data_IF_885599577542
#
_entry.id   IF_885599577542
#
_cell.length_a   1.000
_cell.length_b   1.000
_cell.length_c   1.000
_cell.angle_alpha   90.00
_cell.angle_beta   90.00
_cell.angle_gamma   90.00
#
_symmetry.space_group_name_H-M   'P 1'
#
loop_
_entity.id
_entity.type
_entity.pdbx_description
1 polymer ?
#
# COMPACT_ATOMS: atom_id res chain seq x y z
N UNK A 1 -7.54 8.06 27.46
CA UNK A 1 -6.49 7.24 26.63
C UNK A 1 -5.66 8.01 25.84
N UNK A 2 -6.49 7.90 24.78
CA UNK A 2 -5.56 8.73 23.17
C UNK A 2 -5.36 10.67 23.68
N UNK A 3 -5.67 10.99 24.54
CA UNK A 3 -5.15 12.37 24.78
C UNK A 3 -3.95 11.85 25.77
N UNK A 4 -3.91 11.49 26.68
CA UNK A 4 -2.80 10.54 27.32
C UNK A 4 -1.20 10.32 26.26
N UNK A 5 -1.86 9.48 25.15
CA UNK A 5 -0.95 9.43 24.35
C UNK A 5 -0.24 10.36 23.38
N UNK A 6 -1.15 11.69 22.85
CA UNK A 6 -0.72 12.68 22.32
C UNK A 6 -0.08 13.64 22.88
N UNK A 7 -0.33 13.71 24.47
CA UNK A 7 0.39 13.97 25.51
C UNK A 7 2.03 13.28 25.64
N UNK A 8 2.67 12.38 24.94
CA UNK A 8 4.06 11.38 25.01
C UNK A 8 4.05 10.59 26.41
N UNK A 9 2.79 10.96 27.14
CA UNK A 9 2.29 9.19 28.15
C UNK A 9 1.65 8.44 28.34
N UNK A 10 2.34 7.72 26.89
CA UNK A 10 1.54 6.57 26.42
C UNK A 10 2.08 5.01 27.04
N UNK A 11 2.85 5.13 28.00
CA UNK A 11 2.86 4.38 29.42
C UNK A 11 1.91 4.19 30.14
N UNK A 12 0.86 5.28 30.26
CA UNK A 12 0.05 5.79 31.58
C UNK A 12 -1.01 5.98 30.82
N UNK A 13 -1.10 5.94 29.59
CA UNK A 13 -2.60 6.07 28.83
C UNK A 13 -2.68 4.09 28.54
N UNK A 14 -1.40 3.08 28.22
CA UNK A 14 -1.42 1.65 28.57
C UNK A 14 -2.25 1.33 29.95
N UNK A 15 -1.23 1.61 30.77
CA UNK A 15 -1.96 1.19 31.95
C UNK A 15 -3.32 1.53 32.25
N UNK A 16 -3.71 2.66 32.18
CA UNK A 16 -5.05 3.04 32.13
C UNK A 16 -6.25 1.72 31.06
N UNK A 17 -5.57 1.66 29.97
CA UNK A 17 -6.65 0.37 29.36
C UNK A 17 -6.38 -0.65 29.87
N UNK A 18 -5.09 -1.11 30.54
CA UNK A 18 -5.34 -2.24 30.85
C UNK A 18 -6.35 -2.71 32.49
N UNK A 19 -6.56 -1.47 32.93
CA UNK A 19 -7.30 -1.53 34.20
C UNK A 19 -8.32 -1.22 33.65
N UNK A 20 -9.38 -0.55 32.73
CA UNK A 20 -10.09 -0.53 32.11
C UNK A 20 -10.79 -1.52 31.18
N UNK A 21 -10.05 -2.35 30.99
CA UNK A 21 -9.97 -3.60 30.48
C UNK A 21 -10.43 -5.25 31.58
N UNK A 22 -9.23 -4.90 32.58
CA UNK A 22 -9.53 -5.69 33.70
C UNK A 22 -11.06 -5.13 34.76
N UNK A 23 -11.64 -4.24 35.05
CA UNK A 23 -12.67 -3.44 35.41
C UNK A 23 -13.78 -4.19 34.61
N UNK A 24 -13.59 -4.01 32.85
CA UNK A 24 -14.77 -4.28 31.99
C UNK A 24 -14.76 -6.10 32.25
N UNK A 25 -14.12 -6.45 32.39
CA UNK A 25 -14.32 -8.32 32.50
C UNK A 25 -15.03 -8.59 33.53
N UNK A 26 -14.55 -8.10 34.66
CA UNK A 26 -15.55 -8.05 36.06
C UNK A 26 -16.36 -7.55 36.05
N UNK A 27 -16.97 -6.61 35.93
CA UNK A 27 -18.26 -5.76 36.46
C UNK A 27 -19.72 -5.65 34.99
N UNK A 28 -19.13 -5.28 33.97
CA UNK A 28 -19.67 -4.82 32.66
C UNK A 28 -19.14 -5.82 31.21
N UNK A 29 -19.72 -6.95 30.86
CA UNK A 29 -19.76 -7.63 29.74
C UNK A 29 -20.05 -6.67 27.97
N UNK A 30 -20.51 -5.62 28.21
CA UNK A 30 -20.56 -5.00 26.91
C UNK A 30 -19.43 -4.68 26.13
N UNK A 31 -19.96 -5.68 25.30
CA UNK A 31 -18.03 -5.81 24.07
C UNK A 31 -17.68 -4.85 23.22
N UNK A 32 -19.10 -3.97 23.48
CA UNK A 32 -18.83 -2.63 22.17
C UNK A 32 -17.66 -2.12 22.90
N UNK A 33 -17.74 -1.54 24.40
CA UNK A 33 -17.19 -0.76 24.78
C UNK A 33 -15.43 -1.42 25.39
N UNK A 34 -15.53 -2.93 25.34
CA UNK A 34 -14.41 -4.07 25.35
C UNK A 34 -13.15 -3.73 24.42
N UNK A 35 -14.25 -3.60 23.01
CA UNK A 35 -13.42 -3.44 21.76
C UNK A 35 -12.90 -2.21 21.73
N UNK A 36 -13.42 -0.84 22.04
CA UNK A 36 -13.05 0.09 21.68
C UNK A 36 -11.92 0.34 22.88
N UNK A 37 -11.64 -0.05 23.94
CA UNK A 37 -10.38 -0.25 24.90
C UNK A 37 -9.25 -1.27 24.71
N UNK A 38 -9.61 -1.81 23.61
CA UNK A 38 -9.12 -2.94 22.88
C UNK A 38 -8.43 -2.38 21.99
N UNK A 39 -8.81 -1.66 21.11
CA UNK A 39 -8.48 -0.83 20.00
C UNK A 39 -7.85 0.43 20.39
N UNK A 40 -7.97 0.88 21.28
CA UNK A 40 -7.17 2.02 22.32
C UNK A 40 -6.05 1.51 22.60
N UNK A 41 -5.92 0.28 23.28
CA UNK A 41 -4.50 -0.32 23.60
C UNK A 41 -3.58 -0.32 22.49
N UNK A 42 -4.23 -1.27 21.48
CA UNK A 42 -3.59 -1.91 20.30
C UNK A 42 -3.05 -0.74 19.75
N UNK A 43 -3.72 0.45 19.08
CA UNK A 43 -3.19 1.30 18.69
C UNK A 43 -2.00 2.20 18.91
N UNK A 44 -2.18 2.16 20.75
CA UNK A 44 -0.57 2.66 21.47
C UNK A 44 0.46 1.81 21.39
N UNK A 45 -0.22 0.72 21.36
CA UNK A 45 1.52 -0.20 21.42
C UNK A 45 1.72 -0.22 20.27
N UNK A 46 1.21 -0.13 18.95
CA UNK A 46 0.94 -0.40 17.94
C UNK A 46 2.30 0.98 17.32
N UNK A 47 1.71 2.15 17.97
CA UNK A 47 2.64 3.44 17.40
C UNK A 47 4.03 3.68 17.97
N UNK A 48 3.81 2.91 19.32
CA UNK A 48 5.30 3.00 19.99
C UNK A 48 6.03 1.62 19.75
N UNK A 49 5.37 0.49 19.15
CA UNK A 49 6.54 -0.33 18.70
C UNK A 49 6.35 -1.60 19.50
N UNK A 50 5.83 -1.71 20.56
CA UNK A 50 5.91 -2.44 21.92
C UNK A 50 5.10 -3.79 21.55
N UNK A 51 5.97 -4.76 20.51
CA UNK A 51 5.42 -5.81 20.18
C UNK A 51 5.09 -7.10 21.21
N UNK A 52 5.52 -6.98 21.91
CA UNK A 52 5.23 -7.92 23.58
C UNK A 52 3.90 -7.48 23.88
N UNK A 53 3.46 -6.42 24.51
CA UNK A 53 2.08 -6.15 24.75
C UNK A 53 1.18 -6.30 24.02
N UNK A 54 1.55 -5.96 22.83
CA UNK A 54 0.67 -6.29 21.72
C UNK A 54 0.17 -7.65 21.44
N UNK A 55 1.12 -8.68 21.40
CA UNK A 55 0.73 -9.98 21.23
C UNK A 55 0.16 -10.48 22.80
N UNK A 56 0.20 -9.76 23.62
CA UNK A 56 -0.34 -10.47 25.04
C UNK A 56 -2.14 -9.86 24.85
N UNK A 57 -1.92 -8.77 24.12
CA UNK A 57 -3.21 -8.07 23.95
C UNK A 57 -4.21 -8.83 22.81
N UNK A 58 -3.46 -9.00 22.09
CA UNK A 58 -3.70 -10.23 20.53
C UNK A 58 -4.22 -11.61 21.52
N UNK A 59 -3.71 -12.35 22.55
CA UNK A 59 -4.26 -13.25 22.65
C UNK A 59 -5.26 -13.22 23.44
N UNK A 60 -5.40 -12.00 24.43
CA UNK A 60 -6.43 -11.97 25.13
C UNK A 60 -7.83 -11.08 24.42
N UNK A 61 -7.94 -10.61 23.14
CA UNK A 61 -8.52 -10.24 22.08
C UNK A 61 -9.30 -11.59 22.09
N UNK A 62 -8.89 -12.89 21.82
CA UNK A 62 -9.03 -13.90 20.65
C UNK A 62 -9.73 -14.59 22.27
N UNK A 63 -9.01 -14.55 23.09
CA UNK A 63 -9.79 -15.48 23.98
C UNK A 63 -11.41 -14.85 24.55
N UNK A 64 -10.89 -13.91 24.90
CA UNK A 64 -12.67 -12.91 25.45
C UNK A 64 -13.31 -12.88 24.36
N UNK A 65 -13.21 -12.59 23.06
CA UNK A 65 -14.06 -12.31 22.18
C UNK A 65 -14.80 -13.56 21.84
N UNK A 66 -14.13 -14.73 21.85
CA UNK A 66 -14.79 -16.06 21.90
C UNK A 66 -15.67 -16.80 22.57
N UNK A 67 -15.36 -16.68 23.82
CA UNK A 67 -16.37 -16.77 25.10
C UNK A 67 -17.74 -15.47 25.03
N UNK A 68 -17.60 -14.78 24.46
CA UNK A 68 -18.89 -13.86 24.02
C UNK A 68 -19.34 -13.34 22.83
N UNK A 69 -19.28 -14.47 21.86
CA UNK A 69 -19.33 -14.79 20.70
C UNK A 69 -21.41 -15.28 20.76
N UNK A 70 -21.56 -15.14 21.68
CA UNK A 70 -23.27 -15.63 21.66
C UNK A 70 -24.32 -14.76 21.29
N UNK A 71 -24.26 -13.16 20.97
CA UNK A 71 -25.21 -12.69 20.87
C UNK A 71 -25.10 -11.96 18.96
N UNK A 72 -26.45 -11.89 19.19
CA UNK A 72 -27.20 -11.64 17.77
C UNK A 72 -27.48 -10.36 17.95
N UNK A 73 -26.49 -9.35 18.04
CA UNK A 73 -26.64 -7.89 18.29
C UNK A 73 -25.52 -7.10 17.27
N UNK A 74 -26.19 -6.71 16.06
CA UNK A 74 -25.14 -6.15 15.09
C UNK A 74 -24.29 -5.23 15.47
N UNK A 75 -24.65 -4.38 16.63
CA UNK A 75 -23.50 -3.26 17.17
C UNK A 75 -22.22 -4.04 17.80
N UNK A 76 -22.67 -5.22 18.49
CA UNK A 76 -21.56 -5.88 18.72
C UNK A 76 -20.67 -6.53 17.50
N UNK A 77 -21.30 -6.86 16.84
CA UNK A 77 -20.80 -7.77 15.59
C UNK A 77 -19.77 -6.23 14.56
N UNK A 78 -20.44 -5.16 14.65
CA UNK A 78 -19.55 -3.69 14.22
C UNK A 78 -18.50 -3.50 15.17
N UNK A 79 -18.70 -3.33 16.37
CA UNK A 79 -17.17 -3.32 17.41
C UNK A 79 -16.30 -4.49 16.87
N UNK A 80 -16.77 -5.82 16.31
CA UNK A 80 -16.08 -6.61 16.42
C UNK A 80 -15.22 -6.44 15.11
N UNK A 81 -15.84 -6.16 14.40
CA UNK A 81 -15.34 -5.66 12.87
C UNK A 81 -14.25 -4.71 13.01
N UNK A 82 -14.66 -3.26 13.69
CA UNK A 82 -13.74 -2.49 13.65
C UNK A 82 -12.43 -3.02 14.61
N UNK A 83 -12.36 -3.87 15.60
CA UNK A 83 -11.19 -4.62 16.07
C UNK A 83 -10.32 -5.45 15.24
N UNK A 84 -10.93 -6.09 14.46
CA UNK A 84 -10.73 -6.96 13.88
C UNK A 84 -9.58 -6.02 12.24
N UNK A 85 -10.25 -5.19 12.19
CA UNK A 85 -9.60 -4.40 11.06
C UNK A 85 -8.35 -3.60 11.79
N UNK A 86 -7.90 -3.40 13.30
CA UNK A 86 -7.34 -2.75 14.05
C UNK A 86 -6.07 -3.52 13.77
N UNK A 87 -6.83 -4.92 14.13
CA UNK A 87 -5.50 -6.32 14.18
C UNK A 87 -5.25 -6.41 13.05
N UNK A 88 -6.04 -6.39 11.84
CA UNK A 88 -5.13 -6.61 10.63
C UNK A 88 -4.10 -5.53 9.98
N UNK A 89 -4.76 -4.29 10.36
CA UNK A 89 -3.76 -3.12 10.02
C UNK A 89 -2.36 -3.53 10.83
N UNK A 90 -2.32 -3.85 11.95
CA UNK A 90 -1.45 -3.82 12.91
C UNK A 90 -0.74 -5.23 12.49
N UNK A 91 -0.90 -6.04 12.01
CA UNK A 91 -0.24 -7.61 11.48
C UNK A 91 0.33 -7.14 9.86
N UNK A 92 -0.73 -6.30 9.24
CA UNK A 92 -0.15 -5.90 8.27
C UNK A 92 1.17 -5.05 7.96
N UNK A 93 1.44 -4.12 9.31
CA UNK A 93 2.96 -3.41 9.67
C UNK A 93 3.64 -4.95 10.22
N UNK A 94 3.31 -5.66 11.30
CA UNK A 94 4.59 -5.99 11.70
C UNK A 94 4.64 -7.89 11.17
N UNK A 95 3.95 -8.70 10.91
CA UNK A 95 3.80 -9.86 10.91
C UNK A 95 4.02 -10.02 8.94
N UNK A 96 4.38 -11.36 8.64
CA UNK A 96 4.64 -11.94 7.23
C UNK A 96 3.03 -11.74 6.85
N UNK A 97 3.59 -11.49 5.44
CA UNK A 97 2.11 -11.31 4.29
C UNK A 97 1.28 -12.70 4.39
N UNK A 98 1.80 -13.60 4.90
CA UNK A 98 0.58 -14.92 4.68
C UNK A 98 -0.40 -15.01 5.92
N UNK A 99 0.54 -14.51 7.29
CA UNK A 99 -0.49 -14.23 8.29
C UNK A 99 -1.67 -13.05 8.15
N UNK A 100 -1.03 -12.19 7.81
CA UNK A 100 -1.55 -10.92 7.19
C UNK A 100 -3.00 -11.64 6.10
N UNK A 101 -2.49 -12.12 5.55
CA UNK A 101 -3.80 -12.51 4.65
C UNK A 101 -5.23 -13.26 4.80
N UNK A 102 -4.37 -14.49 6.27
CA UNK A 102 -5.65 -15.07 7.08
C UNK A 102 -6.41 -14.24 7.80
N UNK A 103 -5.91 -13.09 8.07
CA UNK A 103 -6.72 -12.06 9.45
C UNK A 103 -7.94 -11.59 8.43
N UNK A 104 -7.13 -11.02 7.33
CA UNK A 104 -7.72 -9.66 6.35
C UNK A 104 -8.86 -10.97 5.44
N UNK A 105 -9.02 -11.84 4.98
CA UNK A 105 -9.98 -12.88 4.76
C UNK A 105 -11.25 -13.14 5.74
N UNK A 106 -10.62 -13.62 7.04
CA UNK A 106 -11.82 -12.98 7.68
C UNK A 106 -12.64 -11.79 8.26
N UNK A 107 -11.97 -10.92 8.45
CA UNK A 107 -12.14 -9.56 8.67
C UNK A 107 -12.87 -9.01 7.15
N UNK A 108 -12.89 -9.59 5.91
CA UNK A 108 -13.38 -9.91 4.25
C UNK A 108 -14.83 -10.76 4.03
N UNK A 109 -14.44 -11.89 4.82
CA UNK A 109 -16.67 -12.42 5.00
C UNK A 109 -16.82 -11.71 5.95
N UNK A 110 -16.21 -11.74 7.26
CA UNK A 110 -17.25 -10.40 8.50
C UNK A 110 -17.83 -9.38 7.90
N UNK A 111 -16.85 -8.54 7.34
CA UNK A 111 -17.59 -7.22 7.04
C UNK A 111 -18.62 -7.24 5.53
N UNK A 112 -18.20 -7.78 4.83
CA UNK A 112 -19.59 -8.82 3.47
C UNK A 112 -20.89 -8.73 4.68
N UNK A 113 -20.78 -10.23 5.65
CA UNK A 113 -22.03 -10.67 6.16
C UNK A 113 -22.53 -9.45 7.03
N UNK A 114 -21.97 -8.13 7.61
CA UNK A 114 -22.44 -7.33 8.22
C UNK A 114 -23.21 -6.02 7.17
N UNK A 115 -22.77 -6.16 5.96
CA UNK A 115 -22.85 -5.12 4.83
C UNK A 115 -22.13 -3.80 5.41
N UNK A 116 -20.92 -4.02 5.91
CA UNK A 116 -20.17 -3.25 6.48
C UNK A 116 -19.12 -2.66 5.05
N UNK A 117 -20.20 -1.26 4.14
CA UNK A 117 -19.54 -1.40 3.39
C UNK A 117 -18.19 -0.33 3.45
N UNK A 118 -18.03 0.24 4.80
CA UNK A 118 -16.95 1.25 5.33
C UNK A 118 -15.65 0.74 5.43
N UNK A 119 -15.62 -0.53 6.40
CA UNK A 119 -14.74 -1.69 6.66
C UNK A 119 -14.38 -2.21 5.28
N UNK A 120 -14.93 -2.64 4.07
CA UNK A 120 -14.58 -3.21 3.27
C UNK A 120 -13.74 -2.32 2.09
N UNK A 121 -13.97 -1.01 2.23
CA UNK A 121 -13.28 0.22 1.53
C UNK A 121 -11.97 -0.01 2.19
N UNK A 122 -11.77 0.33 3.36
CA UNK A 122 -10.36 0.39 4.11
C UNK A 122 -9.81 -1.69 3.81
N UNK A 123 -10.45 -2.71 4.24
CA UNK A 123 -9.97 -3.80 4.49
C UNK A 123 -9.61 -4.43 2.46
N UNK A 124 -10.51 -4.23 1.69
CA UNK A 124 -9.89 -4.88 0.50
C UNK A 124 -8.35 -4.08 -0.20
N UNK A 125 -8.72 -2.75 -0.63
CA UNK A 125 -7.42 -2.50 -1.03
C UNK A 125 -5.77 -3.13 0.05
N UNK A 126 -5.84 -3.41 1.27
CA UNK A 126 -4.70 -3.96 1.59
C UNK A 126 -4.77 -5.39 1.47
N UNK A 127 -6.06 -6.11 1.51
CA UNK A 127 -6.10 -7.67 1.43
C UNK A 127 -5.32 -7.75 -0.16
N UNK A 128 -5.92 -7.06 -1.14
CA UNK A 128 -5.97 -7.20 -2.10
C UNK A 128 -3.94 -6.89 -2.68
N UNK A 129 -3.87 -6.18 -2.34
CA UNK A 129 -1.76 -5.50 -2.41
C UNK A 129 -0.94 -6.80 -1.35
N UNK A 130 -2.07 -7.39 -0.36
CA UNK A 130 -1.09 -8.62 0.19
C UNK A 130 -0.98 -9.72 -0.90
N UNK A 131 -2.19 -9.84 -1.43
CA UNK A 131 -2.48 -11.18 -2.19
C UNK A 131 -1.47 -11.14 -3.66
N UNK A 132 -1.33 -9.85 -4.32
CA UNK A 132 -0.06 -9.70 -5.70
C UNK A 132 1.07 -9.92 -4.83
N UNK A 133 1.20 -9.45 -2.95
CA UNK A 133 2.81 -9.32 -2.77
C UNK A 133 2.94 -11.61 -3.15
N UNK A 134 1.94 -11.80 -2.86
CA UNK A 134 1.73 -13.60 -2.16
C UNK A 134 1.72 -14.61 -3.50
N UNK A 135 1.51 -14.07 -4.77
CA UNK A 135 1.40 -14.25 -6.15
C UNK A 135 -0.05 -14.64 -5.92
N UNK A 136 -1.04 -14.25 -5.55
CA UNK A 136 -2.50 -14.74 -5.49
C UNK A 136 -3.00 -13.37 -6.61
N UNK A 137 -3.23 -12.93 -7.66
CA UNK A 137 -3.17 -12.04 -8.41
C UNK A 137 -5.05 -12.50 -8.63
N UNK A 138 -5.20 -14.05 -8.98
CA UNK A 138 -7.04 -13.91 -9.07
C UNK A 138 -7.75 -13.67 -8.13
N UNK A 139 -6.69 -14.18 -6.95
CA UNK A 139 -7.83 -13.64 -5.54
C UNK A 139 -8.39 -12.48 -5.16
N UNK A 140 -6.87 -11.28 -5.24
CA UNK A 140 -7.34 -9.92 -5.47
C UNK A 140 -8.12 -9.29 -6.25
N UNK A 141 -8.00 -9.90 -7.61
CA UNK A 141 -8.80 -9.48 -8.71
C UNK A 141 -10.57 -9.69 -8.27
N UNK A 142 -10.74 -10.99 -7.32
CA UNK A 142 -11.89 -11.21 -7.28
C UNK A 142 -12.39 -10.46 -5.95
N UNK A 143 -11.32 -10.27 -4.76
CA UNK A 143 -11.92 -9.43 -4.09
C UNK A 143 -12.59 -8.39 -4.34
N UNK A 144 -11.20 -7.89 -5.20
CA UNK A 144 -11.37 -6.33 -5.46
C UNK A 144 -12.67 -6.17 -6.25
N UNK A 145 -13.18 -7.01 -7.55
CA UNK A 145 -14.51 -7.14 -8.22
C UNK A 145 -15.21 -7.11 -7.44
N UNK A 146 -15.78 -8.27 -6.53
CA UNK A 146 -17.03 -7.88 -5.61
C UNK A 146 -17.05 -6.86 -4.87
N UNK A 147 -15.79 -5.98 -4.32
CA UNK A 147 -16.04 -4.80 -3.47
C UNK A 147 -16.79 -3.94 -4.59
N UNK A 148 -16.26 -3.42 -5.72
CA UNK A 148 -16.44 -3.04 -6.68
C UNK A 148 -17.55 -3.04 -7.39
N UNK A 149 -18.93 -4.26 -7.10
CA UNK A 149 -20.32 -3.94 -7.56
C UNK A 149 -20.60 -3.97 -5.87
N UNK A 150 -20.49 -3.54 -4.67
CA UNK A 150 -21.05 -3.59 -3.55
C UNK A 150 -21.23 -2.29 -3.55
N UNK A 151 -20.07 -1.21 -4.10
CA UNK A 151 -19.48 0.17 -3.96
C UNK A 151 -19.99 0.77 -5.16
N UNK A 152 -20.82 0.19 -6.04
CA UNK A 152 -21.38 0.82 -6.99
C UNK A 152 -22.41 1.83 -6.48
N UNK A 153 -23.19 1.98 -5.56
CA UNK A 153 -24.12 2.81 -4.93
C UNK A 153 -23.54 3.87 -4.04
N UNK A 154 -22.01 3.51 -4.16
CA UNK A 154 -21.74 4.32 -2.95
C UNK A 154 -20.79 5.54 -3.61
N UNK A 155 -21.03 6.64 -3.36
CA UNK A 155 -20.50 7.89 -3.68
C UNK A 155 -18.69 7.56 -4.56
N UNK A 156 -18.30 7.91 -6.08
CA UNK A 156 -17.04 7.49 -6.75
C UNK A 156 -16.10 7.57 -5.71
N UNK A 157 -15.43 6.95 -4.57
CA UNK A 157 -14.69 6.75 -3.63
C UNK A 157 -14.25 4.99 -3.91
N UNK A 158 -15.75 4.33 -4.12
CA UNK A 158 -15.02 2.90 -4.20
C UNK A 158 -14.79 3.15 -5.67
N UNK A 159 -15.08 2.88 -6.24
CA UNK A 159 -14.77 3.23 -7.47
C UNK A 159 -13.39 3.92 -7.85
N UNK A 160 -12.88 4.71 -7.87
CA UNK A 160 -11.49 5.21 -7.16
C UNK A 160 -10.63 4.41 -6.98
N UNK A 161 -10.69 3.87 -5.85
CA UNK A 161 -9.80 2.60 -5.26
C UNK A 161 -9.80 1.65 -6.09
N UNK A 162 -11.04 1.04 -6.97
CA UNK A 162 -10.67 -0.14 -7.43
C UNK A 162 -9.73 0.58 -8.98
N UNK A 163 -10.11 1.19 -9.32
CA UNK A 163 -9.09 1.86 -10.21
C UNK A 163 -7.78 2.28 -10.52
N UNK A 164 -7.36 2.89 -9.19
CA UNK A 164 -6.02 2.54 -8.02
C UNK A 164 -5.68 1.41 -8.77
N UNK A 165 -6.49 0.28 -7.26
CA UNK A 165 -5.83 -0.95 -7.97
C UNK A 165 -5.39 -1.29 -8.75
N UNK A 166 -6.23 -1.21 -10.31
CA UNK A 166 -5.94 -1.96 -11.43
C UNK A 166 -4.77 -1.53 -11.88
N UNK A 167 -4.30 0.03 -11.93
CA UNK A 167 -3.18 0.77 -12.30
C UNK A 167 -2.27 0.49 -11.32
N UNK A 168 -2.04 0.23 -9.96
CA UNK A 168 -1.19 -0.71 -9.30
C UNK A 168 -0.84 -2.37 -9.26
N UNK A 169 -1.48 -2.81 -10.39
CA UNK A 169 -1.53 -4.43 -10.24
C UNK A 169 -0.78 -4.26 -11.68
N UNK A 170 -1.34 -3.54 -12.92
CA UNK A 170 -0.08 -2.81 -13.98
C UNK A 170 1.02 -2.45 -13.55
N UNK A 171 1.13 -1.63 -12.79
CA UNK A 171 2.83 -1.20 -12.53
C UNK A 171 3.58 -2.32 -11.91
N UNK A 172 2.87 -2.82 -10.79
CA UNK A 172 3.83 -4.11 -10.44
C UNK A 172 3.91 -4.98 -10.49
N UNK A 173 3.07 -5.80 -11.71
CA UNK A 173 2.97 -7.06 -12.22
C UNK A 173 3.17 -7.09 -13.05
N UNK A 174 2.96 -6.27 -14.13
CA UNK A 174 2.13 -6.00 -15.74
C UNK A 174 0.91 -7.02 -15.93
N UNK A 175 0.22 -7.48 -15.02
CA UNK A 175 -1.30 -8.11 -15.05
C UNK A 175 -2.34 -6.86 -14.77
N UNK A 176 -3.16 -7.08 -15.93
CA UNK A 176 -3.99 -5.73 -15.91
C UNK A 176 -5.61 -6.54 -15.34
N UNK A 177 -6.14 -5.81 -14.75
CA UNK A 177 -7.72 -6.41 -14.66
C UNK A 177 -8.85 -5.33 -15.71
N UNK A 178 -8.15 -3.93 -15.81
CA UNK A 178 -8.57 -3.11 -16.71
C UNK A 178 -8.06 -2.68 -17.65
N UNK A 179 -8.09 -2.13 -18.91
CA UNK A 179 -6.84 -1.72 -20.08
C UNK A 179 -6.67 -0.21 -19.66
N UNK A 180 -5.58 0.18 -19.63
CA UNK A 180 -5.17 1.35 -19.59
C UNK A 180 -6.73 2.29 -19.90
N UNK A 181 -6.98 2.25 -20.94
CA UNK A 181 -7.99 3.19 -21.31
C UNK A 181 -8.96 3.85 -20.94
N UNK A 182 -9.05 2.66 -19.92
CA UNK A 182 -10.37 2.63 -19.24
C UNK A 182 -10.12 3.33 -18.06
N UNK A 183 -9.29 3.47 -17.48
CA UNK A 183 -8.41 3.71 -16.40
C UNK A 183 -8.62 5.45 -16.11
N UNK A 184 -7.91 5.72 -17.59
CA UNK A 184 -7.40 7.34 -18.26
C UNK A 184 -9.10 7.85 -18.48
N UNK A 185 -10.01 7.27 -19.08
CA UNK A 185 -11.64 7.52 -19.41
C UNK A 185 -12.12 7.81 -18.00
N UNK A 186 -11.83 7.19 -16.73
CA UNK A 186 -12.57 7.35 -15.65
C UNK A 186 -11.61 8.25 -14.61
N UNK A 187 -10.38 8.32 -15.06
CA UNK A 187 -9.81 9.81 -14.39
C UNK A 187 -10.24 11.03 -15.14
N UNK A 188 -10.03 10.76 -16.18
CA UNK A 188 -10.24 12.30 -16.94
C UNK A 188 -12.27 12.84 -16.73
N UNK A 189 -13.27 11.94 -16.33
CA UNK A 189 -14.33 11.52 -15.76
C UNK A 189 -14.36 12.74 -14.11
N UNK A 190 -13.54 11.88 -13.36
CA UNK A 190 -13.47 12.14 -12.03
C UNK A 190 -12.81 13.74 -11.83
N UNK A 191 -12.17 14.24 -12.63
CA UNK A 191 -11.28 15.36 -12.69
C UNK A 191 -12.17 16.58 -13.93
N UNK A 192 -12.83 15.92 -14.50
CA UNK A 192 -13.61 17.07 -15.16
C UNK A 192 -15.37 17.43 -14.93
N UNK A 193 -16.02 16.01 -14.41
CA UNK A 193 -17.11 16.14 -13.77
C UNK A 193 -17.36 16.43 -12.45
N UNK A 194 -16.28 16.01 -11.82
CA UNK A 194 -16.97 16.20 -10.01
C UNK A 194 -16.33 17.54 -9.47
N UNK A 195 -17.34 18.37 -9.69
CA UNK A 195 -17.21 19.59 -9.15
C UNK A 195 -15.93 19.73 -7.74
N UNK A 196 -15.20 20.84 -7.25
CA UNK A 196 -14.78 20.69 -5.99
C UNK A 196 -15.39 20.43 -4.64
N UNK A 197 -16.74 20.52 -4.44
CA UNK A 197 -17.49 20.31 -3.92
C UNK A 197 -17.93 18.47 -3.34
N UNK A 198 -17.42 17.92 -4.11
CA UNK A 198 -17.71 16.10 -3.82
C UNK A 198 -16.16 15.89 -2.92
N UNK A 199 -16.89 15.42 -1.79
CA UNK A 199 -15.92 14.36 -0.93
C UNK A 199 -15.01 13.07 -1.41
N UNK A 200 -14.95 13.36 -2.53
CA UNK A 200 -13.92 12.28 -2.97
C UNK A 200 -12.57 12.79 -2.62
N UNK A 201 -12.26 12.00 -1.50
CA UNK A 201 -10.47 11.97 -0.79
C UNK A 201 -10.04 12.61 -1.91
N UNK A 202 -9.60 14.01 -1.73
CA UNK A 202 -8.29 14.63 -2.26
C UNK A 202 -7.22 13.74 -3.19
N UNK A 203 -6.48 13.05 -1.82
CA UNK A 203 -5.17 11.36 -1.83
C UNK A 203 -5.84 11.09 -2.77
N UNK A 204 -6.86 10.51 -2.71
CA UNK A 204 -7.69 9.34 -4.15
C UNK A 204 -7.58 9.50 -5.21
N UNK A 205 -7.45 10.76 -5.60
CA UNK A 205 -7.93 11.76 -6.77
C UNK A 205 -6.27 12.02 -7.72
N UNK A 206 -5.45 12.20 -6.12
CA UNK A 206 -3.94 12.52 -6.90
C UNK A 206 -3.53 11.40 -6.40
N UNK A 207 -3.82 10.36 -5.86
CA UNK A 207 -2.98 8.89 -5.81
C UNK A 207 -3.10 8.23 -7.64
N UNK A 208 -4.31 8.41 -7.88
CA UNK A 208 -4.61 8.12 -9.43
C UNK A 208 -3.69 8.56 -10.57
N UNK A 209 -3.95 9.78 -10.23
CA UNK A 209 -2.90 10.32 -11.34
C UNK A 209 -1.64 10.32 -11.19
N UNK A 210 -1.21 9.98 -9.97
CA UNK A 210 0.53 9.29 -9.82
C UNK A 210 0.82 8.28 -10.03
N UNK A 211 -0.29 7.33 -10.47
CA UNK A 211 -0.18 5.76 -10.95
C UNK A 211 -0.08 6.23 -12.42
N UNK A 212 -1.35 7.17 -13.07
CA UNK A 212 -1.09 7.86 -14.41
C UNK A 212 -0.06 8.15 -15.15
N UNK A 213 0.63 9.16 -14.68
CA UNK A 213 2.09 9.64 -14.63
C UNK A 213 2.85 8.53 -14.29
N UNK A 214 2.85 7.48 -13.57
CA UNK A 214 4.39 6.62 -13.56
C UNK A 214 4.11 6.09 -14.88
N UNK A 215 3.08 5.55 -15.35
CA UNK A 215 2.78 4.62 -16.37
C UNK A 215 3.21 4.87 -17.51
N UNK A 216 2.71 6.04 -17.92
CA UNK A 216 2.98 6.91 -18.80
C UNK A 216 4.72 7.16 -19.57
N UNK A 217 5.32 7.81 -17.76
CA UNK A 217 6.97 7.49 -17.73
C UNK A 217 7.76 6.40 -17.98
N UNK A 218 6.97 5.39 -17.22
CA UNK A 218 7.98 4.05 -17.69
C UNK A 218 7.67 3.65 -19.16
N UNK A 219 6.46 3.67 -20.37
CA UNK A 219 6.03 4.02 -21.36
C UNK A 219 6.90 5.24 -22.28
N UNK A 220 7.89 6.18 -21.40
CA UNK A 220 8.02 7.44 -22.51
C UNK A 220 6.97 7.91 -23.10
N UNK A 221 5.74 7.84 -23.08
CA UNK A 221 4.67 8.92 -23.15
C UNK A 221 4.64 10.30 -22.68
N UNK A 222 5.71 10.98 -22.57
CA UNK A 222 5.68 12.19 -22.34
C UNK A 222 4.90 13.11 -22.38
N UNK A 223 3.98 13.31 -24.00
CA UNK A 223 2.98 13.54 -24.37
C UNK A 223 1.62 14.16 -23.07
N UNK A 224 1.16 12.49 -22.68
CA UNK A 224 0.96 12.04 -21.61
C UNK A 224 1.07 12.42 -20.60
N UNK A 225 2.31 12.15 -20.28
CA UNK A 225 2.54 12.91 -18.95
C UNK A 225 2.60 14.66 -18.31
N UNK A 226 3.14 15.36 -19.68
CA UNK A 226 2.24 16.88 -19.38
C UNK A 226 1.13 17.09 -19.11
N UNK A 227 0.04 16.06 -19.65
CA UNK A 227 -1.41 15.89 -19.77
C UNK A 227 -1.92 16.18 -18.37
N UNK A 228 -1.37 15.00 -18.21
CA UNK A 228 -1.75 14.59 -16.35
C UNK A 228 -1.11 15.46 -15.07
N UNK A 229 0.37 16.06 -15.64
CA UNK A 229 1.08 16.73 -14.43
C UNK A 229 0.08 17.98 -14.27
N UNK A 230 -0.31 19.14 -15.28
CA UNK A 230 -1.64 19.52 -15.01
C UNK A 230 -2.52 19.32 -14.30
N UNK A 231 -2.50 18.46 -13.51
CA UNK A 231 -3.70 17.31 -12.82
C UNK A 231 -2.74 17.41 -11.37
N UNK A 232 -2.02 17.80 -11.08
CA UNK A 232 -0.93 17.36 -10.52
C UNK A 232 -0.77 18.16 -9.02
N UNK A 233 -1.76 19.10 -8.13
CA UNK A 233 -1.20 19.75 -7.41
C UNK A 233 -0.77 19.02 -5.58
N UNK A 234 0.79 19.23 -5.46
CA UNK A 234 1.01 18.28 -4.64
C UNK A 234 0.80 19.13 -3.13
N UNK A 235 0.18 18.01 -2.35
CA UNK A 235 -0.88 17.91 -1.54
C UNK A 235 0.39 18.04 -0.02
N UNK A 236 -0.33 19.13 1.00
CA UNK A 236 0.54 19.29 2.20
C UNK A 236 -0.30 18.44 2.90
N UNK A 237 0.35 17.81 4.15
CA UNK A 237 0.15 16.64 5.42
C UNK A 237 -1.07 15.57 5.15
N UNK A 238 -0.91 14.56 5.01
CA UNK A 238 -1.12 13.39 5.49
C UNK A 238 -0.93 12.60 7.15
N UNK A 239 -1.79 11.83 7.03
CA UNK A 239 -1.49 10.67 8.29
C UNK A 239 -1.21 9.68 7.71
N UNK A 240 -0.35 9.13 8.67
CA UNK A 240 0.67 7.64 8.65
C UNK A 240 0.11 6.56 8.29
N UNK A 241 -0.79 6.58 7.22
CA UNK A 241 -1.70 5.62 7.07
C UNK A 241 -0.94 4.61 6.03
N UNK A 242 -2.22 3.25 5.47
CA UNK A 242 -1.27 2.13 4.50
C UNK A 242 -1.72 3.02 2.93
N UNK A 243 -2.55 3.95 2.80
CA UNK A 243 -2.26 4.55 1.41
C UNK A 243 -1.18 5.57 1.64
N UNK A 244 -1.41 6.21 2.65
CA UNK A 244 -0.03 7.26 2.83
C UNK A 244 1.33 6.94 2.16
N UNK A 245 1.77 5.71 2.81
CA UNK A 245 2.82 5.21 2.08
C UNK A 245 2.97 4.49 0.54
N UNK A 246 1.76 4.24 0.50
CA UNK A 246 1.87 3.62 -1.19
C UNK A 246 2.09 5.39 -1.92
N UNK A 247 1.08 5.87 -1.81
CA UNK A 247 1.05 7.14 -2.39
C UNK A 247 2.81 7.73 -2.69
N UNK A 248 3.22 7.76 -1.12
CA UNK A 248 4.52 8.27 -1.24
C UNK A 248 5.56 7.17 -1.89
N UNK A 249 5.37 6.52 -1.77
CA UNK A 249 6.50 5.29 -2.58
C UNK A 249 6.49 5.35 -4.09
N UNK A 250 5.07 5.51 -4.68
CA UNK A 250 4.63 5.66 -5.99
C UNK A 250 5.05 7.49 -6.61
N UNK A 251 5.09 8.30 -5.68
CA UNK A 251 5.34 9.62 -6.30
C UNK A 251 6.81 9.67 -6.19
N UNK A 252 8.09 9.02 -4.96
CA UNK A 252 9.12 8.84 -5.01
C UNK A 252 9.61 7.80 -6.33
N UNK A 253 8.59 6.60 -6.92
CA UNK A 253 9.47 5.67 -8.29
C UNK A 253 9.38 7.27 -9.65
N UNK A 254 8.04 7.89 -9.71
CA UNK A 254 7.74 8.85 -10.51
C UNK A 254 9.29 9.95 -10.36
N UNK A 255 9.66 10.54 -9.47
CA UNK A 255 10.81 11.30 -9.47
C UNK A 255 11.57 10.64 -9.85
N UNK A 256 12.36 9.55 -9.33
CA UNK A 256 13.13 8.87 -10.00
C UNK A 256 13.45 8.35 -11.48
N UNK A 257 11.95 8.10 -11.66
CA UNK A 257 12.12 7.88 -13.49
C UNK A 257 12.09 9.11 -14.34
N UNK A 258 11.53 10.33 -13.40
CA UNK A 258 11.71 12.04 -13.96
C UNK A 258 13.17 12.14 -14.26
N UNK A 259 13.95 11.64 -12.91
CA UNK A 259 15.65 11.73 -13.47
C UNK A 259 16.18 11.25 -13.93
N UNK A 260 15.83 10.00 -14.45
CA UNK A 260 16.57 9.05 -15.01
C UNK A 260 16.24 9.61 -16.40
N UNK A 261 14.86 9.96 -17.28
CA UNK A 261 14.79 10.87 -18.25
C UNK A 261 15.86 12.24 -18.40
N UNK A 262 15.71 13.13 -17.38
CA UNK A 262 16.67 14.03 -17.74
C UNK A 262 17.82 13.98 -17.70
N UNK A 263 18.60 12.71 -17.30
CA UNK A 263 19.78 12.01 -17.38
C UNK A 263 20.22 11.29 -18.77
N UNK A 264 19.46 11.10 -19.53
CA UNK A 264 19.32 10.79 -21.19
C UNK A 264 19.24 12.11 -21.82
N UNK A 265 18.90 13.28 -21.20
CA UNK A 265 18.41 14.38 -21.94
C UNK A 265 19.73 15.23 -22.01
N UNK A 266 20.14 15.04 -23.38
CA UNK A 266 21.45 15.85 -24.34
C UNK A 266 21.63 17.27 -23.14
N UNK A 267 20.38 18.09 -23.48
CA UNK A 267 20.35 19.53 -22.96
C UNK A 267 19.90 19.88 -21.64
N UNK A 268 19.53 19.07 -20.68
CA UNK A 268 19.82 18.98 -19.52
C UNK A 268 20.80 20.17 -18.52
N UNK A 269 20.19 21.11 -17.89
CA UNK A 269 21.55 21.54 -17.17
C UNK A 269 21.66 20.61 -16.12
N UNK A 270 22.97 20.88 -15.87
CA UNK A 270 23.27 19.98 -14.60
C UNK A 270 23.00 20.22 -13.23
N UNK A 271 22.60 21.52 -12.94
CA UNK A 271 21.70 22.00 -11.72
C UNK A 271 20.52 21.96 -11.32
N UNK A 272 20.25 21.64 -12.86
CA UNK A 272 18.37 21.20 -12.59
C UNK A 272 18.43 19.40 -11.99
N UNK A 273 19.42 18.75 -12.81
CA UNK A 273 19.51 17.30 -12.24
C UNK A 273 20.33 17.75 -10.43
N UNK A 274 20.90 18.45 -10.46
CA UNK A 274 21.13 18.04 -9.13
C UNK A 274 20.23 18.93 -7.82
N UNK A 275 19.07 19.37 -8.35
CA UNK A 275 18.27 19.97 -7.84
C UNK A 275 17.39 18.80 -7.61
N UNK A 276 16.77 18.25 -8.62
CA UNK A 276 15.82 17.19 -8.58
C UNK A 276 16.49 15.88 -7.32
N UNK A 277 17.89 15.73 -7.66
CA UNK A 277 18.40 14.82 -6.46
C UNK A 277 18.27 14.75 -4.75
N UNK A 278 18.01 16.47 -5.11
CA UNK A 278 18.22 16.71 -3.59
C UNK A 278 16.50 16.83 -3.19
N UNK A 279 15.32 16.72 -3.86
CA UNK A 279 14.00 16.39 -3.48
C UNK A 279 14.28 14.92 -3.73
N UNK A 280 14.73 14.18 -4.49
CA UNK A 280 14.89 12.71 -4.15
C UNK A 280 15.06 12.04 -3.11
N UNK A 281 15.89 12.75 -2.69
CA UNK A 281 17.04 12.60 -0.95
C UNK A 281 15.88 12.52 -0.06
N UNK A 282 15.19 13.52 -0.07
CA UNK A 282 14.17 14.02 0.64
C UNK A 282 13.13 12.82 1.00
N UNK A 283 12.86 12.55 -0.41
CA UNK A 283 11.52 11.89 -0.69
C UNK A 283 11.70 10.24 -0.31
N UNK A 284 13.29 9.52 -0.44
CA UNK A 284 14.00 8.76 0.43
C UNK A 284 13.88 8.28 1.34
N UNK A 285 14.10 9.74 2.19
CA UNK A 285 14.29 9.96 3.46
C UNK A 285 12.76 9.22 4.30
N UNK A 286 12.16 10.23 4.29
CA UNK A 286 10.68 9.89 4.17
C UNK A 286 10.04 8.57 4.44
N UNK A 287 10.54 7.73 2.95
CA UNK A 287 10.19 6.85 2.66
C UNK A 287 10.85 5.55 3.26
N UNK A 288 11.88 5.53 3.79
CA UNK A 288 12.45 4.86 4.63
C UNK A 288 12.29 5.04 6.19
N UNK A 289 11.92 6.27 6.79
CA UNK A 289 10.98 6.49 7.70
C UNK A 289 10.04 5.52 7.99
N UNK A 290 9.27 5.96 7.04
CA UNK A 290 7.71 5.57 7.04
C UNK A 290 7.76 3.62 7.03
N UNK A 291 8.27 3.24 6.01
CA UNK A 291 8.57 1.87 5.60
C UNK A 291 8.96 1.11 6.75
N UNK A 292 9.91 1.62 7.38
CA UNK A 292 10.38 0.55 8.75
C UNK A 292 9.62 -0.13 9.77
N UNK A 293 8.39 0.35 9.42
CA UNK A 293 6.93 0.22 10.91
C UNK A 293 6.05 -0.27 9.25
N UNK A 294 6.21 -0.69 7.86
CA UNK A 294 5.17 -1.56 7.18
C UNK A 294 6.30 -2.68 6.44
N UNK A 295 6.58 -3.57 7.31
CA UNK A 295 6.86 -4.70 6.50
C UNK A 295 7.11 -5.55 5.07
N UNK A 296 5.63 -4.98 4.83
CA UNK A 296 5.21 -5.25 3.32
C UNK A 296 6.13 -4.19 2.35
N UNK A 297 6.15 -2.73 2.45
CA UNK A 297 6.43 -1.91 1.83
C UNK A 297 8.54 -1.96 1.63
N UNK A 298 9.26 -2.58 2.98
CA UNK A 298 10.13 -2.11 3.26
C UNK A 298 11.36 -2.53 2.21
N UNK A 299 10.80 -3.82 1.74
CA UNK A 299 11.69 -3.94 0.37
C UNK A 299 11.79 -3.07 -0.93
N UNK A 300 10.47 -3.12 -1.17
CA UNK A 300 10.02 -1.85 -2.50
C UNK A 300 10.67 -0.45 -2.30
N UNK A 301 10.84 -0.06 -1.08
CA UNK A 301 11.78 1.09 -0.78
C UNK A 301 13.21 0.62 -1.00
N UNK A 302 13.45 -0.29 0.03
CA UNK A 302 15.32 -0.63 -0.50
C UNK A 302 15.48 -0.60 -2.29
N UNK A 303 14.39 -0.96 -3.21
CA UNK A 303 14.81 -1.34 -4.23
C UNK A 303 15.12 0.21 -4.93
N UNK A 304 13.82 1.07 -4.61
CA UNK A 304 14.32 2.29 -4.71
C UNK A 304 15.03 3.31 -4.68
N UNK A 305 15.84 2.83 -3.51
CA UNK A 305 16.92 3.46 -3.01
C UNK A 305 18.20 2.93 -3.44
N UNK A 306 18.11 2.02 -3.89
CA UNK A 306 19.44 0.89 -4.57
C UNK A 306 19.08 1.49 -6.42
N UNK A 307 17.98 2.07 -6.93
CA UNK A 307 17.62 2.76 -7.63
C UNK A 307 18.38 4.19 -7.69
N UNK A 308 18.40 5.13 -6.60
CA UNK A 308 18.52 6.48 -6.48
C UNK A 308 20.03 6.36 -6.60
N UNK A 309 20.87 5.38 -5.59
CA UNK A 309 22.01 5.41 -5.82
C UNK A 309 23.24 4.37 -7.41
N UNK A 310 21.91 4.04 -7.79
CA UNK A 310 22.49 2.91 -9.29
C UNK A 310 22.61 4.66 -10.15
N UNK A 311 21.14 5.64 -10.67
CA UNK A 311 21.35 6.88 -10.87
C UNK A 311 22.57 7.48 -10.84
N UNK A 312 23.10 7.64 -9.73
CA UNK A 312 23.98 8.62 -9.56
C UNK A 312 25.63 8.06 -9.43
N UNK A 313 25.39 6.46 -10.39
CA UNK A 313 26.51 5.63 -10.37
C UNK A 313 27.66 5.28 -9.06
N UNK A 314 26.86 5.26 -7.98
CA UNK A 314 27.47 4.75 -6.68
C UNK A 314 27.10 3.07 -6.37
N UNK A 315 28.22 2.57 -6.00
CA UNK A 315 28.29 0.96 -5.65
C UNK A 315 27.19 0.83 -4.39
N UNK A 316 27.06 1.67 -3.78
CA UNK A 316 25.85 1.45 -3.01
C UNK A 316 24.94 0.71 -3.09
N UNK A 317 24.31 0.94 -4.81
CA UNK A 317 23.23 0.37 -4.87
C UNK A 317 22.92 -1.55 -4.47
N UNK A 318 24.10 -1.83 -4.53
CA UNK A 318 23.99 -3.81 -4.52
C UNK A 318 23.78 -3.57 -3.06
N UNK A 319 24.22 -2.50 -2.10
CA UNK A 319 24.34 -3.17 -0.98
C UNK A 319 22.28 -3.09 -0.67
N UNK A 320 21.60 -2.07 -0.84
CA UNK A 320 20.50 -1.90 -0.90
C UNK A 320 19.31 -2.66 -1.89
N UNK A 321 20.23 -3.59 -2.49
CA UNK A 321 19.49 -4.68 -3.62
C UNK A 321 19.08 -6.26 -2.32
N UNK A 322 20.53 -6.53 -1.90
CA UNK A 322 20.80 -7.58 -1.13
C UNK A 322 19.78 -7.16 0.36
N UNK A 323 19.98 -5.70 0.68
CA UNK A 323 18.65 -5.58 2.16
C UNK A 323 17.46 -5.82 1.18
N UNK A 324 16.44 -5.11 0.07
CA UNK A 324 15.37 -5.31 -0.05
C UNK A 324 15.41 -7.03 -0.55
N UNK A 325 16.31 -7.79 -1.09
CA UNK A 325 15.82 -8.91 -0.76
C UNK A 325 16.07 -9.82 0.11
N UNK A 326 16.44 -9.46 1.23
CA UNK A 326 16.49 -10.29 2.81
C UNK A 326 15.36 -9.95 3.07
N UNK A 327 14.99 -8.74 3.40
CA UNK A 327 13.17 -8.25 3.96
C UNK A 327 12.21 -8.90 3.09
N UNK A 328 12.41 -8.85 1.59
CA UNK A 328 11.71 -9.47 1.08
C UNK A 328 10.75 -11.02 1.10
N UNK A 329 12.77 -11.90 1.42
CA UNK A 329 12.34 -13.30 1.76
C UNK A 329 11.73 -13.58 3.41
N UNK A 330 11.73 -12.38 4.09
CA UNK A 330 11.42 -12.66 5.67
C UNK A 330 9.93 -12.06 5.22
N UNK A 331 9.81 -11.53 5.13
CA UNK A 331 7.92 -11.03 4.57
C UNK A 331 7.24 -12.50 3.78
N UNK A 332 8.02 -12.65 3.18
CA UNK A 332 7.38 -14.04 1.88
C UNK A 332 6.68 -12.95 1.07
N UNK A 333 7.15 -11.73 0.73
CA UNK A 333 7.01 -10.96 -0.63
C UNK A 333 7.45 -11.36 -1.79
N UNK A 334 6.86 -12.06 -2.10
CA UNK A 334 7.46 -12.91 -3.48
C UNK A 334 7.16 -11.67 -4.87
N UNK A 335 6.23 -11.17 -5.13
CA UNK A 335 5.93 -9.87 -6.19
C UNK A 335 7.12 -9.17 -6.60
N UNK A 336 7.60 -8.58 -4.97
CA UNK A 336 9.00 -7.49 -4.55
C UNK A 336 10.16 -8.50 -4.69
N UNK A 337 10.13 -9.60 -4.46
CA UNK A 337 11.73 -10.52 -4.77
C UNK A 337 11.67 -10.76 -5.97
N UNK A 338 10.42 -10.82 -6.50
CA UNK A 338 10.96 -10.96 -8.63
C UNK A 338 11.17 -9.55 -8.83
N UNK A 339 10.53 -8.69 -8.32
CA UNK A 339 10.98 -7.34 -9.28
C UNK A 339 12.65 -6.85 -9.15
N UNK A 340 12.87 -6.75 -7.89
CA UNK A 340 14.08 -6.78 -6.92
C UNK A 340 15.43 -7.96 -7.92
N UNK A 341 15.39 -9.01 -8.46
CA UNK A 341 15.95 -9.40 -8.85
C UNK A 341 16.06 -9.30 -10.73
N UNK A 342 14.96 -8.51 -11.26
CA UNK A 342 14.94 -8.60 -12.41
C UNK A 342 15.41 -7.06 -12.61
N UNK A 343 15.26 -5.88 -11.82
CA UNK A 343 16.08 -5.32 -11.54
C UNK A 343 17.74 -5.25 -11.48
N UNK A 344 18.01 -5.83 -10.67
CA UNK A 344 19.27 -6.54 -10.57
C UNK A 344 20.42 -7.01 -11.46
N UNK A 345 19.73 -8.41 -12.41
CA UNK A 345 19.96 -8.32 -13.46
C UNK A 345 19.83 -7.33 -14.82
N UNK A 346 18.99 -6.66 -15.11
CA UNK A 346 18.41 -5.70 -16.02
C UNK A 346 20.08 -4.98 -15.64
N UNK A 347 19.84 -4.08 -14.66
CA UNK A 347 20.98 -3.29 -14.21
C UNK A 347 22.11 -3.93 -14.53
N UNK A 348 22.24 -5.23 -14.37
CA UNK A 348 24.39 -5.28 -14.31
C UNK A 348 24.51 -5.71 -16.06
N UNK A 349 23.16 -6.22 -16.57
CA UNK A 349 23.89 -6.46 -18.34
C UNK A 349 23.72 -5.37 -19.29
N UNK A 350 23.72 -4.00 -18.34
CA UNK A 350 23.67 -2.33 -19.30
C UNK A 350 22.83 -2.28 -20.27
N UNK A 351 21.82 -2.98 -20.48
CA UNK A 351 20.63 -2.55 -21.61
C UNK A 351 20.06 -1.36 -21.00
N UNK A 352 20.39 -0.48 -21.95
CA UNK A 352 20.30 0.98 -21.87
C UNK A 352 19.53 0.77 -22.93
N UNK A 353 17.37 1.12 -22.84
CA UNK A 353 16.72 2.14 -23.28
C UNK A 353 15.30 1.86 -22.53
N UNK A 354 14.80 2.85 -22.34
CA UNK A 354 13.15 3.28 -22.59
C UNK A 354 12.52 3.05 -23.51
N UNK A 355 13.49 1.94 -24.37
CA UNK A 355 12.54 1.74 -25.33
C UNK A 355 11.94 0.14 -25.07
N UNK A 356 10.92 0.26 -24.28
CA UNK A 356 10.23 -1.38 -24.50
C UNK A 356 8.70 -0.95 -25.07
N UNK A 357 8.69 -1.03 -25.97
CA UNK A 357 7.62 -1.20 -27.09
C UNK A 357 6.77 -2.59 -26.86
N UNK A 358 7.18 -3.68 -26.59
CA UNK A 358 7.19 -5.08 -26.70
C UNK A 358 7.14 -5.99 -25.27
N UNK A 359 6.88 -5.34 -23.75
CA UNK A 359 6.49 -5.79 -22.78
C UNK A 359 4.65 -6.39 -22.71
N UNK A 360 4.48 -7.21 -22.93
CA UNK A 360 3.06 -7.49 -23.46
C UNK A 360 2.67 -7.54 -21.66
N UNK A 361 1.28 -6.91 -21.67
CA UNK A 361 0.51 -6.60 -20.52
C UNK A 361 -0.22 -7.85 -20.57
N UNK A 362 -0.09 -8.36 -19.37
CA UNK A 362 -0.85 -10.09 -18.91
C UNK A 362 -2.17 -9.80 -18.76
N UNK A 363 -3.49 -10.26 -19.56
CA UNK A 363 -4.73 -10.63 -18.64
C UNK A 363 -4.51 -11.30 -17.19
N UNK A 364 -5.09 -10.65 -16.62
CA UNK A 364 -4.94 -11.15 -14.82
C UNK A 364 -5.69 -12.83 -14.88
N UNK A 365 -5.94 -13.26 -15.41
CA UNK A 365 -6.35 -14.74 -15.55
C UNK A 365 -5.65 -15.94 -15.66
N UNK A 366 -4.48 -15.23 -16.43
CA UNK A 366 -3.54 -15.79 -16.92
C UNK A 366 -2.47 -15.91 -15.67
N UNK A 367 -2.83 -15.46 -14.49
CA UNK A 367 -1.34 -15.46 -13.54
C UNK A 367 -0.86 -16.63 -12.92
N UNK A 368 -2.12 -17.32 -12.92
CA UNK A 368 -1.61 -18.84 -12.39
C UNK A 368 -0.92 -19.57 -13.53
N UNK A 369 -0.69 -19.25 -14.80
CA UNK A 369 0.28 -19.76 -15.66
C UNK A 369 1.48 -19.69 -15.55
N UNK A 370 1.87 -18.65 -14.77
CA UNK A 370 3.22 -18.06 -14.74
C UNK A 370 3.88 -18.49 -13.62
N UNK A 371 5.12 -19.11 -13.79
CA UNK A 371 5.88 -19.28 -12.82
C UNK A 371 6.76 -18.23 -12.07
N UNK A 372 7.32 -18.35 -10.72
CA UNK A 372 7.86 -17.26 -10.65
C UNK A 372 9.08 -16.41 -11.20
N UNK A 373 9.53 -17.63 -12.05
CA UNK A 373 10.87 -17.15 -13.13
C UNK A 373 10.37 -16.13 -13.95
N UNK A 374 8.96 -17.04 -14.46
CA UNK A 374 8.26 -16.30 -15.88
C UNK A 374 7.58 -14.91 -15.91
N UNK A 375 7.19 -14.80 -14.32
CA UNK A 375 6.89 -13.58 -13.63
C UNK A 375 8.08 -12.57 -13.87
N UNK A 376 8.90 -12.46 -13.65
CA UNK A 376 10.15 -11.71 -13.63
C UNK A 376 10.26 -11.58 -14.96
N UNK A 377 9.87 -12.03 -16.05
CA UNK A 377 10.45 -12.10 -17.27
C UNK A 377 9.14 -10.86 -18.06
N UNK A 378 8.18 -10.84 -16.80
CA UNK A 378 7.08 -10.27 -18.02
C UNK A 378 7.02 -8.83 -16.89
N UNK A 379 7.51 -8.49 -16.15
CA UNK A 379 8.17 -7.05 -15.39
C UNK A 379 8.51 -6.32 -15.68
N UNK A 380 8.04 -5.24 -15.46
CA UNK A 380 8.74 -3.99 -16.18
C UNK A 380 10.09 -3.22 -15.20
N UNK A 381 11.16 -3.87 -15.87
CA UNK A 381 12.43 -2.89 -15.14
C UNK A 381 12.02 -1.71 -14.88
N UNK A 382 12.73 -1.04 -13.70
CA UNK A 382 13.56 0.32 -13.92
C UNK A 382 14.61 1.10 -14.83
N UNK A 383 13.85 1.87 -15.72
CA UNK A 383 15.35 2.19 -16.84
C UNK A 383 16.53 2.85 -16.41
N UNK A 384 17.14 2.41 -16.99
CA UNK A 384 18.79 3.49 -16.95
C UNK A 384 18.79 4.45 -18.06
N UNK A 385 19.38 5.91 -17.66
CA UNK A 385 19.70 6.70 -18.56
C UNK A 385 20.26 6.57 -19.89
#
# INVERSE_FOLDING_TARGET
>A
MRILAAENQWKLALSVAEKTISLLKRGNKNISLLCEVYNSALDISSIHGDTHTYEQLEKCVVSVLMQLYSINNPIEFFAMAKLMSTLFVIKTKTDNITNAIRIGYRLYHLNYGLHAEIFQMETVPILADLLVSAKRIEDAAYAVGVTRKMMKNTLYGGESLYFIFCCDLLLDTSFYLEKIDAIEKFAEKMYLECDNSMRTNATTKKYLIICLLTYFSRLCNWNKVEKWKCYCDVPSIFKNDYNQIKFKLRFLELNLLQVARSLSAKNTKTVIIEAEFKVIKKLVNECLVLSKNWSLFLPKCYLYVAYHYKLKTHTKHKKYIKLGLKEAEINRNLSTKCWINLNDNYWSIGHNNFLISDFPFVLWKKAREYTIDQWTQIMFPLPLP
#
